data_IF_922652019423
#
_entry.id   IF_922652019423
#
_cell.length_a   1.000
_cell.length_b   1.000
_cell.length_c   1.000
_cell.angle_alpha   90.00
_cell.angle_beta   90.00
_cell.angle_gamma   90.00
#
_symmetry.space_group_name_H-M   'P 1'
#
loop_
_entity.id
_entity.type
_entity.pdbx_description
1 polymer ?
#
# COMPACT_ATOMS: atom_id res chain seq x y z
N UNK A 1 30.24 -32.94 -25.69
CA UNK A 1 29.96 -31.35 -24.33
C UNK A 1 29.63 -30.71 -24.87
N UNK A 2 28.63 -30.48 -25.64
CA UNK A 2 28.24 -28.95 -26.43
C UNK A 2 26.67 -28.67 -25.85
N UNK A 3 26.55 -29.71 -26.07
CA UNK A 3 24.91 -29.30 -25.60
C UNK A 3 24.35 -29.11 -24.17
N UNK A 4 25.18 -29.30 -23.24
CA UNK A 4 24.76 -29.32 -21.71
C UNK A 4 24.92 -27.38 -21.62
N UNK A 5 25.95 -26.46 -22.20
CA UNK A 5 25.95 -25.16 -22.04
C UNK A 5 24.68 -24.41 -22.44
N UNK A 6 23.65 -24.97 -23.02
CA UNK A 6 22.33 -24.42 -23.83
C UNK A 6 21.60 -24.08 -22.70
N UNK A 7 21.43 -25.75 -22.00
CA UNK A 7 20.39 -25.45 -20.82
C UNK A 7 20.43 -24.56 -19.65
N UNK A 8 21.52 -24.00 -19.35
CA UNK A 8 22.29 -23.22 -18.11
C UNK A 8 22.20 -21.91 -18.59
N UNK A 9 21.21 -21.32 -20.03
CA UNK A 9 20.70 -20.16 -20.39
C UNK A 9 19.85 -19.81 -20.31
N UNK A 10 18.85 -20.65 -20.16
CA UNK A 10 17.26 -20.98 -19.74
C UNK A 10 16.92 -20.39 -18.51
N UNK A 11 17.74 -20.97 -17.61
CA UNK A 11 17.51 -21.18 -16.76
C UNK A 11 17.77 -19.73 -15.55
N UNK A 12 19.07 -18.62 -16.19
CA UNK A 12 18.70 -17.41 -15.61
C UNK A 12 17.32 -16.27 -16.04
N UNK A 13 16.50 -16.68 -16.81
CA UNK A 13 15.14 -15.57 -17.27
C UNK A 13 14.02 -15.78 -16.19
N UNK A 14 14.45 -16.98 -15.26
CA UNK A 14 12.89 -17.12 -14.32
C UNK A 14 13.04 -16.11 -13.41
N UNK A 15 13.86 -15.05 -13.11
CA UNK A 15 13.88 -14.19 -11.94
C UNK A 15 13.16 -12.73 -12.66
N UNK A 16 12.44 -13.04 -12.87
CA UNK A 16 11.20 -12.12 -12.83
C UNK A 16 10.22 -11.77 -11.69
N UNK A 17 11.68 -11.68 -10.29
CA UNK A 17 10.58 -11.38 -9.21
C UNK A 17 9.82 -9.95 -9.46
N UNK A 18 8.24 -10.62 -9.63
CA UNK A 18 7.44 -9.36 -9.17
C UNK A 18 7.85 -8.07 -7.97
N UNK A 19 8.28 -7.05 -8.42
CA UNK A 19 9.12 -6.16 -6.83
C UNK A 19 7.75 -5.41 -6.53
N UNK A 20 6.99 -6.09 -5.66
CA UNK A 20 6.07 -5.60 -4.84
C UNK A 20 6.58 -4.06 -4.23
N UNK A 21 6.10 -2.78 -5.11
CA UNK A 21 6.83 -1.72 -4.91
C UNK A 21 6.82 -1.20 -3.06
N UNK A 22 8.36 -1.47 -2.48
CA UNK A 22 8.30 -1.57 -1.29
C UNK A 22 8.33 -0.08 -0.59
N UNK A 23 6.41 0.36 -0.02
CA UNK A 23 6.12 1.33 0.33
C UNK A 23 7.35 2.19 1.32
N UNK A 24 8.30 1.96 1.66
CA UNK A 24 9.74 2.69 2.63
C UNK A 24 9.94 3.01 1.79
N UNK A 25 10.59 2.65 0.71
CA UNK A 25 11.25 3.39 -0.46
C UNK A 25 10.81 4.64 -0.64
N UNK A 26 9.67 5.16 -0.44
CA UNK A 26 9.42 6.39 -0.68
C UNK A 26 9.58 7.58 0.14
N UNK A 27 10.31 7.57 1.40
CA UNK A 27 10.65 8.73 2.32
C UNK A 27 11.24 9.64 0.99
N UNK A 28 11.30 10.64 1.27
CA UNK A 28 11.80 11.80 0.02
C UNK A 28 11.49 12.20 -1.28
N UNK A 29 10.75 11.37 -1.56
CA UNK A 29 10.25 11.26 -3.32
C UNK A 29 9.19 12.31 -3.26
N UNK A 30 8.97 13.05 -4.51
CA UNK A 30 7.67 13.89 -4.70
C UNK A 30 6.63 13.15 -4.76
N UNK A 31 5.55 13.35 -3.98
CA UNK A 31 4.36 13.35 -4.60
C UNK A 31 4.29 12.42 -6.11
N UNK A 32 4.20 13.47 -6.73
CA UNK A 32 4.02 13.49 -8.28
C UNK A 32 4.59 11.83 -8.57
N UNK A 33 5.86 12.04 -7.96
CA UNK A 33 6.55 10.15 -8.77
C UNK A 33 6.24 9.05 -7.91
N UNK A 34 5.72 9.09 -6.69
CA UNK A 34 4.46 8.31 -5.79
C UNK A 34 3.58 8.29 -6.55
N UNK A 35 2.58 8.75 -7.07
CA UNK A 35 1.52 8.92 -7.90
C UNK A 35 1.58 8.46 -8.84
N UNK A 36 2.50 8.32 -9.70
CA UNK A 36 3.51 7.65 -10.81
C UNK A 36 3.26 6.28 -10.62
N UNK A 37 3.64 5.90 -9.70
CA UNK A 37 4.20 4.49 -9.06
C UNK A 37 3.17 3.84 -8.77
N UNK A 38 2.05 4.27 -7.54
CA UNK A 38 1.33 3.71 -6.95
C UNK A 38 -0.08 4.01 -7.40
N UNK A 39 -0.47 4.70 -8.50
CA UNK A 39 -1.49 5.62 -8.54
C UNK A 39 -2.11 6.60 -7.93
N UNK A 40 -3.49 6.94 -8.20
CA UNK A 40 -4.15 7.73 -7.17
C UNK A 40 -4.33 7.07 -6.50
N UNK A 41 -3.95 7.93 -4.64
CA UNK A 41 -4.66 7.49 -3.40
C UNK A 41 -6.35 7.73 -3.70
N UNK A 42 -6.83 6.53 -2.99
CA UNK A 42 -8.25 6.57 -2.69
C UNK A 42 -8.64 7.86 -1.39
N UNK A 43 -8.25 8.27 -1.14
CA UNK A 43 -8.59 9.49 -0.04
C UNK A 43 -7.27 10.27 -0.47
N UNK A 44 -7.24 11.96 -0.34
CA UNK A 44 -6.12 13.01 0.22
C UNK A 44 -7.13 13.65 1.14
N UNK A 45 -6.48 13.71 2.54
CA UNK A 45 -6.32 14.30 3.27
C UNK A 45 -5.48 15.38 3.93
N UNK A 46 -5.53 16.67 4.43
CA UNK A 46 -5.14 17.41 5.31
C UNK A 46 -4.53 17.24 6.86
N UNK A 47 -3.15 17.51 6.71
CA UNK A 47 -2.28 17.36 7.57
C UNK A 47 -2.52 18.55 9.05
N UNK A 48 -2.26 18.11 10.56
CA UNK A 48 -2.18 19.49 11.07
C UNK A 48 -1.24 20.23 10.80
N UNK A 49 -0.13 20.37 9.85
CA UNK A 49 0.53 20.80 9.15
C UNK A 49 1.08 21.49 7.98
N UNK A 50 0.18 22.09 7.04
CA UNK A 50 -0.12 22.28 6.05
C UNK A 50 0.55 21.38 4.58
N UNK A 51 0.74 20.03 5.42
CA UNK A 51 0.64 19.09 4.30
C UNK A 51 -0.20 18.21 3.95
N UNK A 52 -0.18 16.62 3.86
CA UNK A 52 -1.42 16.09 2.98
C UNK A 52 -1.03 14.86 3.70
N UNK A 53 -1.93 13.86 3.96
CA UNK A 53 -1.52 12.38 3.99
C UNK A 53 -2.82 11.77 2.84
N UNK A 54 -2.04 11.00 2.22
CA UNK A 54 -2.24 10.12 1.01
C UNK A 54 -2.24 8.76 1.76
N UNK A 55 -3.86 8.39 1.24
CA UNK A 55 -4.42 7.15 1.91
C UNK A 55 -4.72 6.47 0.85
N UNK A 56 -4.10 5.11 0.74
CA UNK A 56 -4.08 4.28 -0.20
C UNK A 56 -4.69 3.04 0.85
N UNK A 57 -5.90 2.12 0.13
CA UNK A 57 -6.49 1.43 1.37
C UNK A 57 -6.86 -0.17 0.26
N UNK A 58 -6.42 -1.54 0.44
CA UNK A 58 -6.77 -2.62 0.08
C UNK A 58 -7.01 -3.45 0.74
N UNK A 59 -8.75 -3.89 0.03
CA UNK A 59 -9.42 -4.72 0.73
C UNK A 59 -9.09 -6.48 0.45
N UNK A 60 -9.06 -7.04 1.69
CA UNK A 60 -8.39 -8.61 1.77
C UNK A 60 -9.15 -9.77 2.26
N UNK A 61 -9.42 -10.23 1.54
CA UNK A 61 -10.67 -11.40 2.12
C UNK A 61 -9.72 -12.35 1.59
N UNK A 62 -10.10 -13.02 3.61
CA UNK A 62 -9.32 -14.79 3.70
C UNK A 62 -10.39 -15.13 3.81
N UNK A 63 -9.77 -15.87 2.72
CA UNK A 63 -10.95 -17.47 2.82
C UNK A 63 -11.05 -18.56 3.82
N UNK A 64 -11.44 -18.73 4.62
CA UNK A 64 -11.94 -19.74 5.47
C UNK A 64 -11.98 -20.81 4.63
N UNK A 65 -10.99 -22.12 4.51
CA UNK A 65 -11.00 -23.12 3.94
C UNK A 65 -12.57 -24.07 4.23
N UNK A 66 -13.90 -23.37 3.28
CA UNK A 66 -14.63 -23.91 2.84
C UNK A 66 -14.54 -25.32 2.22
N UNK A 67 -14.28 -26.37 1.88
CA UNK A 67 -14.07 -27.23 0.87
C UNK A 67 -16.02 -27.79 0.37
N UNK A 68 -16.65 -27.62 1.05
CA UNK A 68 -17.95 -28.16 0.43
C UNK A 68 -18.97 -26.93 0.81
N UNK A 69 -19.59 -25.83 1.02
CA UNK A 69 -20.53 -25.14 0.87
C UNK A 69 -20.22 -23.34 0.75
N UNK A 70 -21.37 -23.00 0.01
CA UNK A 70 -21.80 -21.55 -0.44
C UNK A 70 -20.41 -20.77 -0.11
N UNK A 71 -20.20 -19.83 -1.03
CA UNK A 71 -19.09 -19.09 -1.04
C UNK A 71 -19.64 -17.42 -0.47
N UNK A 72 -20.15 -18.01 1.03
CA UNK A 72 -20.64 -16.33 2.03
C UNK A 72 -19.05 -16.14 1.68
N UNK A 73 -19.18 -14.86 1.34
CA UNK A 73 -17.49 -13.91 1.71
C UNK A 73 -17.30 -14.26 3.39
N UNK A 74 -16.16 -14.58 2.80
CA UNK A 74 -15.17 -14.91 4.09
C UNK A 74 -14.44 -13.16 5.16
N UNK A 75 -14.33 -13.30 6.09
CA UNK A 75 -13.50 -12.41 7.20
C UNK A 75 -12.80 -11.53 5.94
N UNK A 76 -13.29 -10.53 6.36
CA UNK A 76 -12.02 -9.31 5.61
C UNK A 76 -11.74 -8.28 6.32
N UNK A 77 -10.88 -7.45 5.94
CA UNK A 77 -10.06 -6.18 6.75
C UNK A 77 -9.27 -5.72 5.16
N UNK A 78 -9.20 -4.43 6.10
CA UNK A 78 -8.20 -3.12 5.15
C UNK A 78 -6.99 -3.42 5.54
N UNK A 79 -6.20 -3.48 4.59
CA UNK A 79 -4.40 -2.73 4.79
C UNK A 79 -4.32 -1.15 4.22
N UNK A 80 -4.36 -0.16 5.35
CA UNK A 80 -4.45 0.98 4.98
C UNK A 80 -3.05 1.13 4.88
N UNK A 81 -2.57 1.94 3.89
CA UNK A 81 -1.06 2.79 3.82
C UNK A 81 -1.20 4.39 3.73
N UNK A 82 -0.95 4.95 4.61
CA UNK A 82 -1.00 6.46 5.10
C UNK A 82 0.79 6.89 4.57
N UNK A 83 0.47 7.87 3.73
CA UNK A 83 1.97 8.89 3.49
C UNK A 83 2.00 10.10 3.37
N UNK A 84 2.59 10.30 4.09
CA UNK A 84 2.69 11.83 5.09
C UNK A 84 2.96 12.16 3.63
N UNK A 85 2.87 13.56 3.44
CA UNK A 85 3.72 14.30 2.51
C UNK A 85 3.65 15.99 3.05
N UNK A 86 4.67 16.31 3.31
CA UNK A 86 5.02 18.14 3.37
C UNK A 86 4.11 19.56 2.55
N UNK A 87 4.57 19.95 2.48
CA UNK A 87 4.39 21.23 2.21
C UNK A 87 4.64 21.93 0.99
N UNK A 88 5.86 20.78 1.29
CA UNK A 88 7.10 21.18 -0.19
C UNK A 88 6.68 19.90 -1.24
N UNK A 89 6.07 18.94 -0.67
CA UNK A 89 5.12 17.80 -2.21
C UNK A 89 5.98 16.77 -1.95
N UNK A 90 7.38 16.48 -0.65
CA UNK A 90 7.39 15.63 -0.38
C UNK A 90 7.25 14.51 0.61
N UNK A 91 7.73 13.24 0.51
CA UNK A 91 7.17 12.20 0.93
C UNK A 91 7.80 12.35 2.19
N UNK A 92 7.50 12.66 3.76
CA UNK A 92 8.26 12.50 5.45
C UNK A 92 8.02 11.12 6.24
N UNK A 93 7.04 10.40 6.11
CA UNK A 93 6.58 9.44 6.25
C UNK A 93 5.62 8.07 6.12
N UNK A 94 5.86 7.39 6.71
CA UNK A 94 4.86 6.18 6.13
C UNK A 94 4.18 5.26 7.21
N UNK A 95 3.00 5.06 7.38
CA UNK A 95 2.46 4.30 7.81
C UNK A 95 1.31 3.16 7.18
N UNK A 96 1.62 2.07 8.04
CA UNK A 96 0.42 1.02 7.42
C UNK A 96 -0.11 0.23 8.63
N UNK A 97 -1.26 -0.14 8.54
CA UNK A 97 -2.18 -0.15 9.51
C UNK A 97 -3.63 -1.42 8.93
N UNK A 98 -3.68 -2.15 9.98
CA UNK A 98 -4.88 -2.97 9.29
C UNK A 98 -6.26 -2.77 10.00
N UNK A 99 -6.96 -2.19 9.58
CA UNK A 99 -8.26 -1.89 9.67
C UNK A 99 -9.98 -2.57 9.39
N UNK A 100 -10.78 -2.55 10.31
CA UNK A 100 -11.98 -3.30 10.20
C UNK A 100 -13.13 -2.43 9.07
N UNK A 101 -12.59 -1.50 8.90
CA UNK A 101 -13.75 -0.55 8.31
C UNK A 101 -13.20 -0.17 6.77
N UNK A 102 -14.02 0.58 6.07
CA UNK A 102 -13.79 1.09 5.00
C UNK A 102 -13.35 2.13 4.39
N UNK A 103 -12.33 2.62 3.28
CA UNK A 103 -11.35 4.19 3.20
C UNK A 103 -12.80 5.35 3.32
N UNK A 104 -13.98 5.01 3.31
CA UNK A 104 -14.91 5.79 3.52
C UNK A 104 -15.40 6.19 4.72
N UNK A 105 -15.47 5.26 5.77
CA UNK A 105 -15.83 5.71 6.94
C UNK A 105 -14.17 6.22 7.58
N UNK A 106 -13.39 6.92 7.33
CA UNK A 106 -12.13 8.01 7.35
C UNK A 106 -12.63 9.11 7.61
N UNK A 107 -13.12 10.03 8.31
CA UNK A 107 -12.99 11.28 8.58
C UNK A 107 -11.61 11.96 9.32
N UNK A 108 -11.83 12.95 9.56
CA UNK A 108 -10.96 14.03 10.21
C UNK A 108 -10.51 13.85 11.84
N UNK A 109 -12.11 13.57 12.45
CA UNK A 109 -12.03 13.58 14.07
C UNK A 109 -11.55 12.07 14.22
N UNK A 110 -11.40 10.65 13.09
CA UNK A 110 -11.15 9.44 13.05
C UNK A 110 -9.68 9.65 13.31
N UNK A 111 -9.23 10.47 12.34
CA UNK A 111 -7.87 10.51 12.08
C UNK A 111 -7.20 10.69 13.39
N UNK A 112 -7.69 11.72 13.68
CA UNK A 112 -6.89 12.63 15.16
C UNK A 112 -6.97 12.04 16.39
N UNK A 113 -8.48 10.82 16.22
CA UNK A 113 -8.23 9.64 17.40
C UNK A 113 -7.55 8.91 17.23
N UNK A 114 -6.99 8.18 16.15
CA UNK A 114 -5.79 7.69 15.46
C UNK A 114 -4.56 7.92 15.94
N UNK A 115 -4.27 9.15 16.07
CA UNK A 115 -2.70 9.94 15.68
C UNK A 115 -2.05 9.77 14.92
N UNK A 116 -3.52 9.89 13.89
CA UNK A 116 -2.78 10.15 12.32
C UNK A 116 -2.07 11.25 11.42
N UNK A 117 -2.87 12.74 12.30
CA UNK A 117 -2.43 13.65 11.81
C UNK A 117 -1.41 13.91 11.82
N UNK A 118 -0.57 13.47 12.62
CA UNK A 118 1.07 13.70 12.64
C UNK A 118 2.00 12.57 12.06
N UNK A 119 2.95 12.62 11.15
CA UNK A 119 4.12 11.71 11.17
C UNK A 119 4.91 11.19 12.66
N UNK A 120 5.00 10.28 12.11
CA UNK A 120 5.79 9.78 14.15
C UNK A 120 7.29 9.83 13.81
#
# INVERSE_FOLDING_TARGET
MKKLILFTAILLQLSCSSSKNAMNNSVGETKAKLIKTWGSPVRTLADNQDGQILVYADQVFTNEDNSDGSKIAGQNYWTYNYIYVNKEGKVTSTRQEKQNYPPQAIDSQKMEGMKLLTSK
#
